data_IF_414712737747
#
_entry.id   IF_414712737747
#
_cell.length_a   1.000
_cell.length_b   1.000
_cell.length_c   1.000
_cell.angle_alpha   90.00
_cell.angle_beta   90.00
_cell.angle_gamma   90.00
#
_symmetry.space_group_name_H-M   'P 1'
#
loop_
_entity.id
_entity.type
_entity.pdbx_description
1 polymer ?
#
# COMPACT_ATOMS: atom_id res chain seq x y z
N UNK A 1 -8.80 10.48 -10.77
CA UNK A 1 -9.15 9.20 -11.38
C UNK A 1 -9.84 7.96 -10.68
N UNK A 2 -10.63 7.47 -10.65
CA UNK A 2 -10.98 6.38 -10.08
C UNK A 2 -10.16 4.66 -10.65
N UNK A 3 -9.30 4.11 -9.95
CA UNK A 3 -8.98 3.14 -10.62
C UNK A 3 -9.54 2.13 -11.12
N UNK A 4 -10.35 1.73 -10.35
CA UNK A 4 -11.20 0.65 -10.08
C UNK A 4 -12.78 0.60 -11.17
N UNK A 5 -13.02 -0.40 -11.64
CA UNK A 5 -14.58 -0.26 -12.37
C UNK A 5 -15.00 -1.65 -11.85
N UNK A 6 -16.38 -1.57 -11.77
CA UNK A 6 -17.29 -2.98 -11.44
C UNK A 6 -17.97 -3.38 -13.16
N UNK A 7 -17.84 -4.94 -13.16
CA UNK A 7 -18.14 -5.29 -14.12
C UNK A 7 -19.64 -5.24 -14.65
N UNK A 8 -20.52 -4.47 -13.66
CA UNK A 8 -21.96 -4.11 -14.10
C UNK A 8 -21.66 -2.83 -14.43
N UNK A 9 -20.89 -1.61 -14.56
CA UNK A 9 -20.63 -0.51 -15.17
C UNK A 9 -20.20 -0.96 -16.49
N UNK A 10 -19.33 -2.02 -16.62
CA UNK A 10 -18.86 -2.26 -18.25
C UNK A 10 -20.38 -2.69 -18.85
N UNK A 11 -20.55 -3.74 -18.47
CA UNK A 11 -22.14 -4.25 -19.00
C UNK A 11 -23.03 -3.07 -19.43
N UNK A 12 -23.75 -1.40 -18.41
CA UNK A 12 -23.95 -0.72 -18.62
C UNK A 12 -23.62 0.18 -19.80
N UNK A 13 -22.64 0.02 -20.17
CA UNK A 13 -22.04 0.57 -21.25
C UNK A 13 -21.97 0.07 -22.29
N UNK A 14 -21.43 -1.10 -22.66
CA UNK A 14 -21.04 -2.22 -23.52
C UNK A 14 -20.11 -2.79 -23.94
N UNK A 15 -19.54 -3.89 -23.13
CA UNK A 15 -18.55 -4.98 -23.29
C UNK A 15 -17.64 -4.29 -24.81
N UNK A 16 -17.67 -4.45 -25.64
CA UNK A 16 -17.25 -3.85 -26.69
C UNK A 16 -16.27 -2.41 -27.09
N UNK A 17 -16.67 -1.87 -25.74
CA UNK A 17 -15.71 -0.36 -25.34
C UNK A 17 -14.44 -0.60 -25.03
N UNK A 18 -14.17 -2.14 -24.16
CA UNK A 18 -13.32 -2.36 -23.39
C UNK A 18 -12.50 -3.25 -23.83
N UNK A 19 -10.78 -3.58 -23.97
CA UNK A 19 -10.10 -4.48 -23.81
C UNK A 19 -9.83 -5.05 -22.47
N UNK A 20 -10.56 -6.42 -22.34
CA UNK A 20 -10.32 -6.86 -21.45
C UNK A 20 -9.21 -8.24 -21.17
N UNK A 21 -7.66 -7.73 -20.26
CA UNK A 21 -7.17 -8.97 -20.37
C UNK A 21 -7.22 -8.95 -18.28
N UNK A 22 -7.11 -10.90 -18.97
CA UNK A 22 -7.12 -11.56 -17.35
C UNK A 22 -5.53 -12.06 -17.77
N UNK A 23 -4.85 -11.43 -16.30
CA UNK A 23 -3.72 -11.55 -15.44
C UNK A 23 -3.73 -12.59 -15.13
N UNK A 24 -2.09 -13.38 -15.22
CA UNK A 24 -1.90 -14.91 -14.23
C UNK A 24 -0.42 -14.71 -14.30
N UNK A 25 0.16 -15.03 -13.50
CA UNK A 25 1.54 -15.45 -13.37
C UNK A 25 2.10 -17.02 -14.32
N UNK A 26 1.15 -17.33 -14.50
CA UNK A 26 0.86 -18.93 -15.49
C UNK A 26 -0.31 -19.49 -16.12
N UNK A 27 0.27 -19.83 -16.99
CA UNK A 27 -0.90 -19.89 -18.28
C UNK A 27 -2.13 -21.37 -18.13
N UNK A 28 -1.48 -21.74 -16.97
CA UNK A 28 -2.03 -22.99 -16.37
C UNK A 28 -3.80 -22.75 -15.60
N UNK A 29 -3.45 -21.45 -14.81
CA UNK A 29 -3.67 -20.93 -13.61
C UNK A 29 -5.78 -20.27 -13.93
N UNK A 30 -5.81 -20.52 -15.20
CA UNK A 30 -7.26 -20.11 -15.51
C UNK A 30 -8.26 -20.89 -15.58
N UNK A 31 -9.08 -20.60 -14.38
CA UNK A 31 -10.30 -21.57 -14.01
C UNK A 31 -11.80 -20.97 -15.04
N UNK A 32 -11.46 -19.75 -15.50
CA UNK A 32 -12.68 -19.16 -16.66
C UNK A 32 -12.07 -17.61 -17.08
N UNK A 33 -13.27 -17.47 -18.25
CA UNK A 33 -12.71 -15.99 -18.27
C UNK A 33 -13.75 -15.21 -18.93
N UNK A 34 -14.01 -14.13 -19.48
CA UNK A 34 -15.26 -13.16 -19.53
C UNK A 34 -14.98 -12.94 -20.97
N UNK A 35 -15.84 -13.43 -21.97
CA UNK A 35 -15.79 -13.53 -23.43
C UNK A 35 -15.41 -12.64 -23.76
N UNK A 36 -14.28 -12.82 -25.31
CA UNK A 36 -13.68 -11.77 -25.75
C UNK A 36 -12.25 -11.19 -24.85
N UNK A 37 -12.34 -11.49 -23.80
CA UNK A 37 -10.42 -11.11 -23.29
C UNK A 37 -9.41 -11.61 -23.77
N UNK A 38 -8.54 -11.04 -23.11
CA UNK A 38 -7.12 -11.94 -23.60
C UNK A 38 -6.58 -12.17 -22.41
N UNK A 39 -5.36 -13.33 -22.62
CA UNK A 39 -4.39 -13.42 -21.24
C UNK A 39 -3.16 -12.84 -21.40
N UNK A 40 -2.67 -11.73 -20.21
CA UNK A 40 -2.04 -11.50 -20.08
C UNK A 40 -0.69 -11.91 -19.12
N UNK A 41 -0.05 -13.13 -19.45
CA UNK A 41 1.36 -13.92 -18.69
C UNK A 41 2.17 -12.91 -18.02
N UNK A 42 2.16 -12.72 -16.70
CA UNK A 42 3.48 -12.01 -16.33
C UNK A 42 4.49 -12.46 -15.53
N UNK A 43 5.45 -11.76 -15.87
CA UNK A 43 7.12 -12.27 -16.07
C UNK A 43 7.25 -12.00 -14.50
N UNK A 44 7.61 -13.12 -13.88
CA UNK A 44 8.42 -12.54 -11.92
C UNK A 44 9.78 -11.84 -12.65
N UNK A 45 10.55 -12.20 -13.55
CA UNK A 45 11.60 -11.46 -13.80
C UNK A 45 11.48 -10.19 -14.20
N UNK A 46 11.95 -8.97 -13.06
CA UNK A 46 11.53 -7.73 -13.38
C UNK A 46 11.98 -6.81 -14.82
N UNK A 47 13.28 -7.40 -15.55
CA UNK A 47 13.69 -6.58 -16.84
C UNK A 47 12.57 -7.26 -17.86
N UNK A 48 12.41 -9.18 -17.93
CA UNK A 48 11.46 -9.60 -18.90
C UNK A 48 10.00 -9.13 -18.78
N UNK A 49 9.16 -8.64 -17.72
CA UNK A 49 8.22 -8.01 -16.99
C UNK A 49 8.41 -6.61 -17.54
N UNK A 50 9.23 -5.47 -17.59
CA UNK A 50 9.09 -4.59 -18.26
C UNK A 50 9.23 -4.41 -19.91
N UNK A 51 9.97 -5.73 -20.25
CA UNK A 51 10.58 -5.56 -21.54
C UNK A 51 8.88 -5.98 -22.09
N UNK A 52 8.39 -6.88 -21.85
CA UNK A 52 6.59 -7.34 -22.48
C UNK A 52 5.63 -6.59 -21.78
N UNK A 53 5.75 -5.67 -20.73
CA UNK A 53 4.79 -4.35 -20.89
C UNK A 53 4.82 -3.14 -21.72
N UNK A 54 5.95 -3.17 -22.18
CA UNK A 54 6.97 -2.48 -22.92
C UNK A 54 6.10 -2.30 -24.68
N UNK A 55 5.38 -3.82 -24.81
CA UNK A 55 5.69 -4.62 -26.53
C UNK A 55 3.89 -4.68 -26.21
N UNK A 56 3.36 -4.31 -25.63
CA UNK A 56 1.76 -4.65 -25.83
C UNK A 56 1.44 -4.04 -26.61
N UNK A 57 0.05 -4.08 -27.41
CA UNK A 57 -0.22 -3.45 -28.28
C UNK A 57 -1.63 -3.66 -27.91
N UNK A 58 -2.46 -2.54 -28.01
CA UNK A 58 -3.98 -2.56 -27.55
C UNK A 58 -4.44 -1.66 -28.79
N UNK A 59 -5.77 -1.66 -28.45
CA UNK A 59 -6.91 -0.90 -29.69
C UNK A 59 -7.28 0.62 -29.22
N UNK A 60 -6.84 1.67 -30.29
CA UNK A 60 -6.53 3.06 -29.83
C UNK A 60 -8.17 3.55 -29.07
N UNK A 61 -9.03 2.76 -29.29
CA UNK A 61 -10.37 3.26 -29.10
C UNK A 61 -11.08 2.39 -27.86
N UNK A 62 -9.95 1.59 -27.41
CA UNK A 62 -11.24 0.81 -25.76
C UNK A 62 -10.32 1.30 -24.60
N UNK A 63 -10.71 1.28 -23.23
CA UNK A 63 -10.19 1.23 -22.43
C UNK A 63 -9.70 0.01 -21.65
N UNK A 64 -8.25 -0.54 -21.35
CA UNK A 64 -7.94 -1.18 -21.13
C UNK A 64 -8.51 -1.90 -19.32
N UNK A 65 -9.03 -3.37 -19.71
CA UNK A 65 -9.53 -3.56 -18.08
C UNK A 65 -8.52 -4.50 -17.92
N UNK A 66 -8.19 -4.79 -16.64
CA UNK A 66 -7.29 -5.44 -16.07
C UNK A 66 -7.98 -6.50 -15.02
N UNK A 67 -8.06 -7.50 -14.86
CA UNK A 67 -8.42 -8.41 -14.01
C UNK A 67 -8.26 -9.93 -13.67
N UNK A 68 -8.13 -10.50 -12.73
CA UNK A 68 -7.53 -12.01 -12.26
C UNK A 68 -8.98 -12.54 -11.98
N UNK A 69 -8.27 -13.53 -10.98
CA UNK A 69 -8.92 -14.73 -10.16
C UNK A 69 -9.69 -14.06 -8.60
N UNK A 70 -9.64 -12.85 -8.68
CA UNK A 70 -9.89 -11.79 -7.38
C UNK A 70 -9.31 -11.95 -6.70
N UNK A 71 -7.97 -12.21 -6.36
CA UNK A 71 -7.03 -12.17 -5.86
C UNK A 71 -6.20 -10.90 -5.46
N UNK A 72 -6.63 -10.08 -6.67
CA UNK A 72 -6.03 -9.05 -7.12
C UNK A 72 -4.09 -8.88 -7.93
N UNK A 73 -3.51 -9.86 -7.19
CA UNK A 73 -2.21 -9.73 -7.19
C UNK A 73 -1.79 -9.42 -8.58
N UNK A 74 -1.96 -10.29 -9.26
CA UNK A 74 -0.98 -10.26 -10.69
C UNK A 74 -2.09 -8.97 -11.92
N UNK A 75 -3.26 -8.83 -11.26
CA UNK A 75 -4.01 -7.68 -11.77
C UNK A 75 -3.36 -6.15 -11.79
N UNK A 76 -3.19 -6.36 -10.27
CA UNK A 76 -2.53 -5.19 -9.79
C UNK A 76 -1.29 -4.50 -9.96
N UNK A 77 -0.24 -6.10 -10.82
CA UNK A 77 1.08 -5.46 -10.94
C UNK A 77 0.90 -5.21 -12.44
N UNK A 78 -0.10 -5.97 -13.25
CA UNK A 78 -0.19 -5.48 -14.51
C UNK A 78 -0.16 -3.99 -14.57
N UNK A 79 -1.48 -3.28 -13.78
CA UNK A 79 -1.55 -2.02 -13.95
C UNK A 79 -0.82 -0.95 -13.64
N UNK A 80 0.31 -1.34 -12.87
CA UNK A 80 1.45 -0.31 -12.38
C UNK A 80 2.35 -0.66 -14.11
N UNK A 81 2.54 -1.88 -14.28
CA UNK A 81 3.12 -2.10 -15.59
C UNK A 81 2.85 -1.35 -16.70
N UNK A 82 1.56 -1.34 -17.06
CA UNK A 82 1.27 -0.86 -18.34
C UNK A 82 1.07 0.55 -17.78
N UNK A 83 0.59 1.32 -16.61
CA UNK A 83 0.89 2.55 -16.56
C UNK A 83 1.88 3.35 -16.83
N UNK A 84 3.05 2.74 -16.32
CA UNK A 84 4.61 3.07 -16.52
C UNK A 84 4.82 2.77 -17.73
N UNK A 85 4.12 2.16 -18.80
CA UNK A 85 4.77 2.04 -20.44
C UNK A 85 3.71 3.14 -21.00
N UNK A 86 2.92 4.06 -19.84
CA UNK A 86 2.33 4.95 -20.71
C UNK A 86 0.33 4.80 -20.86
N UNK A 87 0.08 4.04 -20.78
CA UNK A 87 -1.47 3.73 -21.12
C UNK A 87 -1.88 3.77 -19.31
N UNK A 88 -3.71 4.13 -19.75
CA UNK A 88 -4.26 4.72 -18.49
C UNK A 88 -5.39 2.98 -18.85
N UNK A 89 -5.02 1.96 -18.02
CA UNK A 89 -6.17 0.89 -17.81
C UNK A 89 -6.69 1.02 -16.24
N UNK A 90 -7.81 0.34 -16.11
CA UNK A 90 -8.25 0.12 -14.76
C UNK A 90 -8.62 -1.31 -14.33
N UNK A 91 -8.75 -1.48 -12.92
CA UNK A 91 -8.76 -2.97 -12.26
C UNK A 91 -10.14 -3.04 -12.54
N UNK A 92 -10.97 -4.18 -12.69
CA UNK A 92 -12.08 -4.79 -12.47
C UNK A 92 -12.34 -5.60 -10.94
N UNK A 93 -13.11 -4.63 -10.33
CA UNK A 93 -13.48 -5.44 -9.14
C UNK A 93 -13.78 -6.67 -9.19
N UNK A 94 -13.98 -7.43 -7.79
CA UNK A 94 -14.37 -8.99 -7.98
C UNK A 94 -15.71 -9.46 -8.32
N UNK A 95 -15.94 -9.98 -9.12
CA UNK A 95 -17.15 -10.65 -9.67
C UNK A 95 -18.01 -10.80 -8.60
N UNK A 96 -19.01 -10.34 -7.86
CA UNK A 96 -19.69 -11.24 -7.07
C UNK A 96 -20.99 -12.24 -7.75
N UNK A 97 -21.11 -11.69 -8.69
CA UNK A 97 -22.66 -11.81 -9.90
C UNK A 97 -22.56 -11.53 -11.08
N UNK A 98 -22.74 -12.15 -11.70
CA UNK A 98 -22.21 -12.23 -13.22
C UNK A 98 -23.55 -11.40 -13.97
N UNK A 99 -23.02 -10.10 -14.43
CA UNK A 99 -24.33 -9.47 -15.34
C UNK A 99 -25.26 -10.53 -16.28
N UNK A 100 -26.34 -10.16 -16.67
CA UNK A 100 -27.14 -10.83 -17.61
C UNK A 100 -26.70 -10.29 -19.28
N UNK A 101 -26.02 -11.14 -19.87
CA UNK A 101 -25.39 -11.27 -21.09
C UNK A 101 -23.92 -11.63 -21.18
N UNK A 102 -23.30 -11.78 -19.78
CA UNK A 102 -21.88 -11.78 -19.67
C UNK A 102 -21.64 -12.81 -19.64
N UNK A 103 -20.92 -13.94 -20.39
CA UNK A 103 -20.45 -15.14 -20.55
C UNK A 103 -19.22 -15.12 -19.78
N UNK A 104 -19.06 -16.43 -19.00
CA UNK A 104 -17.52 -17.01 -18.38
C UNK A 104 -17.14 -18.32 -19.56
N UNK A 105 -16.23 -18.16 -20.35
CA UNK A 105 -15.69 -19.07 -20.70
C UNK A 105 -14.84 -20.43 -19.94
N UNK A 106 -14.84 -21.26 -19.64
CA UNK A 106 -14.25 -22.12 -18.63
C UNK A 106 -12.82 -22.77 -19.51
N UNK A 107 -12.18 -22.07 -20.34
CA UNK A 107 -10.61 -22.55 -20.82
C UNK A 107 -9.85 -20.99 -20.62
N UNK A 108 -9.01 -21.21 -21.25
CA UNK A 108 -7.65 -20.61 -20.72
C UNK A 108 -7.69 -19.28 -22.24
N UNK A 109 -8.06 -17.67 -22.14
CA UNK A 109 -8.42 -16.74 -23.52
C UNK A 109 -7.10 -16.97 -24.34
N UNK A 110 -7.23 -16.31 -25.31
CA UNK A 110 -6.11 -16.22 -26.52
C UNK A 110 -5.15 -15.38 -25.62
N UNK A 111 -4.13 -15.54 -25.62
CA UNK A 111 -2.60 -14.74 -25.52
C UNK A 111 -2.62 -12.93 -25.81
N UNK A 112 -2.80 -12.40 -25.29
CA UNK A 112 -2.28 -10.74 -25.69
C UNK A 112 -1.44 -11.21 -26.59
N UNK A 113 -1.81 -9.75 -27.72
CA UNK A 113 -0.75 -9.43 -29.07
C UNK A 113 0.46 -9.21 -28.11
N UNK A 114 1.73 -9.19 -28.93
CA UNK A 114 2.83 -8.14 -28.28
C UNK A 114 3.17 -7.86 -29.85
N UNK A 115 3.80 -6.92 -30.01
CA UNK A 115 4.26 -6.04 -31.01
C UNK A 115 6.10 -6.65 -30.97
N UNK A 116 6.73 -6.90 -31.98
CA UNK A 116 7.54 -7.13 -32.68
C UNK A 116 8.51 -5.61 -32.37
N UNK A 117 7.88 -4.74 -33.04
CA UNK A 117 8.22 -2.97 -33.30
C UNK A 117 7.76 -1.99 -31.89
N UNK A 118 6.51 -2.23 -31.16
CA UNK A 118 6.19 -1.43 -30.31
C UNK A 118 7.02 -1.14 -29.31
N UNK A 119 7.90 -0.22 -28.82
CA UNK A 119 8.68 -0.49 -27.31
C UNK A 119 8.32 0.68 -26.73
N UNK A 120 7.57 0.88 -26.32
CA UNK A 120 6.66 1.93 -25.60
C UNK A 120 7.98 2.76 -24.49
N UNK A 121 8.35 3.82 -24.54
CA UNK A 121 8.94 4.18 -23.26
C UNK A 121 8.40 3.77 -21.10
N UNK A 122 9.24 3.50 -20.79
CA UNK A 122 8.77 2.84 -19.69
C UNK A 122 9.00 4.04 -18.42
N UNK A 123 8.25 4.55 -17.78
CA UNK A 123 8.83 5.32 -16.27
C UNK A 123 8.82 4.87 -15.37
N UNK A 124 9.94 4.86 -14.89
CA UNK A 124 10.46 4.03 -13.69
C UNK A 124 10.05 4.96 -12.67
N UNK A 125 9.37 5.93 -12.69
CA UNK A 125 9.12 7.46 -11.35
C UNK A 125 7.41 6.42 -11.23
N UNK A 126 7.11 5.64 -12.39
CA UNK A 126 5.23 5.25 -11.45
C UNK A 126 5.65 3.98 -11.47
N UNK A 127 6.96 3.02 -11.78
CA UNK A 127 6.85 1.64 -11.15
C UNK A 127 8.29 1.79 -11.09
N UNK A 128 9.08 1.33 -9.92
CA UNK A 128 10.56 1.36 -9.76
C UNK A 128 11.01 0.25 -9.66
N UNK A 129 11.78 -0.27 -10.07
CA UNK A 129 12.83 -1.21 -9.71
C UNK A 129 13.54 -1.85 -7.93
N UNK A 130 14.23 -2.04 -7.88
CA UNK A 130 14.88 -1.74 -6.52
C UNK A 130 16.01 -1.09 -6.56
N UNK A 131 16.53 -1.36 -7.70
CA UNK A 131 18.14 -0.19 -8.37
C UNK A 131 17.33 1.06 -7.93
N UNK A 132 16.24 1.24 -8.66
CA UNK A 132 15.94 2.53 -8.92
C UNK A 132 15.51 3.36 -7.37
N UNK A 133 15.40 2.34 -6.68
CA UNK A 133 14.71 2.90 -5.23
C UNK A 133 16.08 3.19 -4.55
N UNK A 134 17.40 1.91 -4.46
CA UNK A 134 18.15 2.35 -3.84
C UNK A 134 19.32 3.49 -4.22
N UNK A 135 19.38 3.84 -5.77
CA UNK A 135 19.66 5.04 -5.92
C UNK A 135 19.12 6.64 -5.51
N UNK A 136 18.13 6.43 -5.14
CA UNK A 136 16.92 7.68 -4.34
C UNK A 136 17.88 8.06 -3.36
N UNK A 137 18.92 9.22 -3.51
CA UNK A 137 19.23 10.39 -2.27
C UNK A 137 18.72 10.97 -1.73
N UNK A 138 17.49 11.22 -2.31
CA UNK A 138 15.93 12.06 -1.38
C UNK A 138 14.79 11.46 -1.32
N UNK A 139 14.08 11.49 -0.88
CA UNK A 139 12.89 10.75 -0.49
C UNK A 139 12.06 12.35 -0.19
N UNK A 140 11.56 13.22 -1.28
CA UNK A 140 10.30 13.71 -1.32
C UNK A 140 8.48 13.46 -0.90
N UNK A 141 8.84 11.62 -1.47
CA UNK A 141 8.18 10.90 -1.65
C UNK A 141 8.03 9.84 -0.04
N UNK A 142 6.91 9.50 0.99
CA UNK A 142 7.24 8.72 1.92
C UNK A 142 7.10 7.38 1.22
N UNK A 143 8.02 6.57 2.24
CA UNK A 143 8.09 5.06 1.89
C UNK A 143 7.09 4.51 3.14
N UNK A 144 6.16 3.34 2.23
CA UNK A 144 4.78 3.59 2.64
C UNK A 144 4.90 1.28 2.36
N UNK A 145 5.56 0.87 3.35
CA UNK A 145 5.51 -0.83 3.51
C UNK A 145 4.55 -1.27 3.44
N UNK A 146 3.80 -2.34 2.76
CA UNK A 146 2.13 -3.10 2.82
C UNK A 146 2.47 -4.44 2.67
N UNK A 147 2.52 -5.22 3.55
CA UNK A 147 2.86 -6.56 3.17
C UNK A 147 1.66 -7.23 3.71
N UNK A 148 0.38 -6.65 3.66
CA UNK A 148 -0.91 -7.84 3.76
C UNK A 148 -2.71 -6.63 3.95
N UNK A 149 -3.27 -6.93 3.54
CA UNK A 149 -4.49 -6.54 3.22
C UNK A 149 -5.65 -7.17 3.65
N UNK A 150 -5.99 -6.46 4.90
CA UNK A 150 -7.17 -7.54 5.93
C UNK A 150 -8.30 -7.08 5.43
N UNK A 151 -8.75 -6.42 4.36
CA UNK A 151 -10.01 -5.91 4.11
C UNK A 151 -10.83 -6.01 2.68
N UNK A 152 -11.67 -6.27 2.43
CA UNK A 152 -12.41 -6.18 1.05
C UNK A 152 -12.64 -4.52 0.83
N UNK A 153 -12.36 -4.09 -0.30
CA UNK A 153 -12.37 -3.21 -1.12
C UNK A 153 -13.90 -3.03 -1.78
N UNK A 154 -14.69 -4.23 -1.68
CA UNK A 154 -15.88 -4.21 -2.43
C UNK A 154 -17.11 -3.82 -1.39
N UNK A 155 -18.07 -3.33 -1.73
CA UNK A 155 -19.56 -3.41 -0.99
C UNK A 155 -20.14 -4.66 -1.43
N UNK A 156 -21.57 -4.94 -0.50
CA UNK A 156 -22.04 -6.57 -1.15
C UNK A 156 -22.55 -6.89 -2.52
N UNK A 157 -22.33 -5.12 -2.60
CA UNK A 157 -22.83 -5.22 -4.40
C UNK A 157 -21.81 -5.60 -5.77
N UNK A 158 -20.71 -5.66 -5.35
CA UNK A 158 -19.17 -5.73 -5.81
C UNK A 158 -19.05 -4.45 -6.39
N UNK A 159 -19.44 -3.15 -5.81
CA UNK A 159 -18.99 -1.51 -5.85
C UNK A 159 -17.46 -1.38 -5.03
N UNK A 160 -16.88 -0.54 -5.84
CA UNK A 160 -16.05 0.23 -5.00
C UNK A 160 -16.45 0.71 -3.25
N UNK A 161 -15.77 0.60 -2.55
CA UNK A 161 -16.00 1.43 -1.30
C UNK A 161 -15.72 2.50 -1.32
N UNK A 162 -16.91 3.68 -0.65
CA UNK A 162 -16.02 5.11 -0.39
C UNK A 162 -14.24 5.30 0.09
N UNK A 163 -14.03 6.12 -0.68
CA UNK A 163 -12.25 6.23 -0.23
C UNK A 163 -12.71 7.04 1.13
N UNK A 164 -13.28 7.52 1.70
CA UNK A 164 -13.14 8.03 3.67
C UNK A 164 -13.29 6.74 3.79
N UNK A 165 -13.85 5.47 3.52
CA UNK A 165 -14.11 4.05 4.44
C UNK A 165 -12.77 3.54 4.09
N UNK A 166 -12.54 3.39 3.29
CA UNK A 166 -11.28 2.99 2.41
C UNK A 166 -9.62 3.35 3.53
N UNK A 167 -9.91 4.21 3.41
CA UNK A 167 -8.67 5.39 3.82
C UNK A 167 -8.60 4.45 5.47
N UNK A 168 -9.99 4.66 6.59
CA UNK A 168 -10.26 4.42 7.62
C UNK A 168 -10.08 2.75 7.55
N UNK A 169 -10.15 1.84 6.42
CA UNK A 169 -9.83 0.40 7.04
C UNK A 169 -8.31 0.24 6.93
N UNK A 170 -7.72 1.03 6.01
CA UNK A 170 -6.23 1.20 5.70
C UNK A 170 -4.92 1.09 7.01
N UNK A 171 -5.94 2.73 7.90
CA UNK A 171 -5.32 3.18 8.75
C UNK A 171 -5.51 1.98 10.42
N UNK A 172 -6.73 1.33 9.88
CA UNK A 172 -7.18 0.10 11.26
C UNK A 172 -5.95 -1.08 10.78
N UNK A 173 -5.58 -1.47 9.56
CA UNK A 173 -4.66 -2.42 9.29
C UNK A 173 -3.66 -2.30 9.60
N UNK A 174 -2.96 -1.31 10.15
CA UNK A 174 -1.70 -0.84 10.75
C UNK A 174 -0.73 -0.30 8.82
N UNK A 175 -1.41 0.56 8.26
CA UNK A 175 -0.88 1.19 7.31
C UNK A 175 -0.34 2.38 7.29
N UNK A 176 0.64 3.07 7.24
CA UNK A 176 1.45 3.92 7.75
C UNK A 176 1.53 4.99 6.91
N UNK A 177 0.80 5.83 6.85
CA UNK A 177 1.61 7.13 5.84
C UNK A 177 0.79 8.42 6.04
N UNK A 178 1.28 9.68 5.49
CA UNK A 178 0.82 10.99 5.61
C UNK A 178 0.05 10.95 4.58
N UNK A 179 -1.47 11.49 4.41
CA UNK A 179 -2.52 11.86 3.57
C UNK A 179 -1.84 12.48 2.43
N UNK A 180 -1.05 13.98 2.89
CA UNK A 180 -0.62 14.72 1.99
C UNK A 180 0.82 14.76 1.03
N UNK A 181 1.13 13.66 1.15
CA UNK A 181 2.52 13.39 0.63
C UNK A 181 2.47 12.47 -0.37
N UNK A 182 2.97 12.95 -1.52
CA UNK A 182 3.45 11.68 -2.57
C UNK A 182 3.88 10.32 -1.56
N UNK A 183 3.54 9.10 -2.31
CA UNK A 183 4.54 7.52 -1.90
C UNK A 183 5.06 6.37 -2.60
N UNK A 184 5.95 6.17 -2.46
CA UNK A 184 6.52 5.10 -2.91
C UNK A 184 6.29 3.87 -1.79
N UNK A 185 5.19 3.10 -2.81
CA UNK A 185 4.98 1.67 -2.30
C UNK A 185 5.84 0.76 -2.05
N UNK A 186 6.12 -0.76 -1.22
CA UNK A 186 6.74 -1.79 -1.75
C UNK A 186 6.49 -2.68 0.09
N UNK A 187 6.66 -4.25 -0.59
CA UNK A 187 6.43 -4.96 -0.13
C UNK A 187 5.62 -6.00 -0.94
N UNK A 188 5.05 -7.13 0.06
CA UNK A 188 4.27 -8.08 -1.11
C UNK A 188 2.98 -7.98 -1.48
N UNK A 189 2.08 -6.79 -1.22
CA UNK A 189 0.90 -6.18 -1.45
C UNK A 189 0.94 -4.79 -1.85
N UNK A 190 2.11 -4.54 -2.28
CA UNK A 190 2.63 -3.08 -2.34
C UNK A 190 1.45 -2.37 -3.85
N UNK A 191 1.26 -3.37 -4.63
CA UNK A 191 0.62 -2.88 -6.16
C UNK A 191 -1.22 -2.63 -5.86
N UNK A 192 -1.57 -3.87 -5.65
CA UNK A 192 -2.83 -3.45 -4.91
C UNK A 192 -3.09 -2.12 -3.60
N UNK A 193 -2.31 -2.29 -2.65
CA UNK A 193 -1.99 -1.43 -1.90
C UNK A 193 -1.57 0.15 -2.01
N UNK A 194 -0.76 0.39 -3.27
CA UNK A 194 -0.72 1.46 -4.32
C UNK A 194 -1.63 1.73 -5.21
N UNK A 195 -2.07 1.23 -5.13
CA UNK A 195 -3.69 1.27 -5.70
C UNK A 195 -4.67 2.02 -4.92
N UNK A 196 -4.81 1.41 -4.05
CA UNK A 196 -5.71 2.14 -2.79
C UNK A 196 -5.09 3.43 -2.17
N UNK A 197 -4.16 3.65 -1.60
CA UNK A 197 -2.96 4.69 -1.45
C UNK A 197 -3.68 6.10 -2.42
N UNK A 198 -3.43 5.54 -3.88
CA UNK A 198 -3.53 6.40 -5.28
C UNK A 198 -5.26 7.09 -4.68
N UNK A 199 -5.86 5.93 -5.06
CA UNK A 199 -7.38 6.24 -4.51
C UNK A 199 -7.90 6.86 -3.46
N UNK A 200 -7.25 6.73 -1.91
CA UNK A 200 -7.86 7.43 -0.64
C UNK A 200 -7.12 8.53 -0.79
N UNK A 201 -5.57 9.15 -0.93
CA UNK A 201 -5.32 10.33 -1.24
C UNK A 201 -5.56 11.41 -2.27
N UNK A 202 -5.45 10.52 -3.24
CA UNK A 202 -5.38 11.07 -4.58
C UNK A 202 -4.01 12.07 -5.42
N UNK A 203 -2.95 11.47 -4.34
CA UNK A 203 -1.85 11.82 -4.82
C UNK A 203 -1.00 11.20 -5.40
N UNK A 204 0.63 11.20 -6.19
CA UNK A 204 1.69 10.83 -6.62
C UNK A 204 1.87 9.36 -5.67
N UNK A 205 1.67 8.48 -6.47
CA UNK A 205 1.74 7.51 -5.96
C UNK A 205 2.70 6.62 -7.17
N UNK A 206 4.03 5.91 -6.21
CA UNK A 206 4.60 4.99 -7.14
C UNK A 206 5.20 3.81 -6.67
N UNK A 207 5.05 2.68 -7.61
CA UNK A 207 5.42 1.25 -6.74
C UNK A 207 6.68 0.65 -6.99
N UNK A 208 7.13 -0.02 -6.24
CA UNK A 208 8.48 -0.59 -6.09
C UNK A 208 7.99 -2.42 -6.76
N UNK A 209 8.31 -2.66 -8.26
CA UNK A 209 8.16 -3.92 -8.98
C UNK A 209 9.07 -5.05 -8.00
N UNK A 210 9.85 -5.08 -7.40
CA UNK A 210 10.91 -5.91 -7.36
C UNK A 210 10.12 -6.28 -5.92
N UNK A 211 10.19 -7.16 -5.34
CA UNK A 211 9.93 -7.83 -4.05
C UNK A 211 11.01 -7.29 -3.01
N UNK A 212 10.99 -6.64 -2.10
CA UNK A 212 11.76 -6.16 -1.10
C UNK A 212 11.10 -5.98 0.21
N UNK A 213 12.13 -6.32 0.93
CA UNK A 213 11.04 -7.22 2.38
C UNK A 213 11.75 -5.43 3.19
N UNK A 214 12.70 -4.97 3.12
CA UNK A 214 13.39 -3.49 3.87
C UNK A 214 14.24 -2.89 3.03
N UNK A 215 13.76 -2.24 2.20
CA UNK A 215 14.85 -0.60 1.55
C UNK A 215 15.85 -0.83 2.49
N UNK A 216 17.31 -1.35 2.37
CA UNK A 216 18.63 -1.31 3.20
C UNK A 216 18.52 -0.02 3.98
N UNK A 217 18.69 -0.11 4.94
CA UNK A 217 19.08 1.33 5.72
C UNK A 217 19.47 2.25 5.44
N UNK A 218 18.81 3.13 5.07
CA UNK A 218 18.83 4.41 4.33
C UNK A 218 18.91 5.24 5.41
N UNK A 219 20.48 5.51 5.86
CA UNK A 219 20.75 6.55 7.22
C UNK A 219 19.54 7.00 7.24
N UNK A 220 18.57 7.28 8.06
CA UNK A 220 17.87 8.54 8.15
C UNK A 220 18.58 9.27 8.90
N UNK A 221 19.22 10.46 7.69
CA UNK A 221 19.23 11.81 8.62
C UNK A 221 17.98 12.26 9.37
N UNK A 222 18.31 12.65 10.22
CA UNK A 222 16.88 12.00 11.93
C UNK A 222 16.90 13.83 10.97
N UNK A 223 15.45 14.17 10.41
CA UNK A 223 14.72 15.37 10.91
C UNK A 223 14.69 15.92 12.16
N UNK A 224 15.49 16.71 12.23
CA UNK A 224 15.20 17.41 13.87
C UNK A 224 13.58 17.57 14.11
N UNK A 225 13.05 17.16 14.88
CA UNK A 225 12.42 17.29 15.81
C UNK A 225 11.55 18.75 15.70
N UNK A 226 10.09 19.20 15.33
CA UNK A 226 9.88 20.11 15.29
C UNK A 226 9.47 20.57 16.94
N UNK A 227 10.53 20.80 17.49
CA UNK A 227 10.80 21.20 18.77
C UNK A 227 10.52 22.68 18.90
N UNK A 228 9.25 23.02 20.09
CA UNK A 228 8.40 23.96 20.39
C UNK A 228 10.09 25.43 19.99
N UNK A 229 9.70 26.47 19.47
CA UNK A 229 10.03 27.58 19.35
C UNK A 229 10.60 28.50 20.60
N UNK A 230 11.02 28.01 21.28
CA UNK A 230 11.86 28.34 22.50
C UNK A 230 13.07 29.48 21.67
N UNK A 231 13.10 30.80 21.58
CA UNK A 231 13.93 31.67 21.16
C UNK A 231 15.44 31.90 22.35
N UNK A 232 16.72 31.65 21.91
CA UNK A 232 17.55 32.36 22.09
C UNK A 232 18.86 32.60 21.64
N UNK A 233 19.15 33.54 20.61
CA UNK A 233 20.42 33.38 20.23
C UNK A 233 21.37 33.96 21.31
N UNK A 234 22.54 32.59 20.96
CA UNK A 234 24.12 32.85 21.10
C UNK A 234 24.69 32.89 20.01
N UNK A 235 25.37 34.34 20.18
CA UNK A 235 26.23 35.16 19.25
C UNK A 235 27.86 34.42 19.95
N UNK A 236 28.29 33.42 18.85
CA UNK A 236 29.73 32.66 19.42
C UNK A 236 31.01 33.44 19.01
N UNK A 237 31.25 33.86 19.98
CA UNK A 237 32.83 35.01 19.67
C UNK A 237 33.70 34.31 20.48
N UNK A 238 34.59 33.92 19.70
CA UNK A 238 35.85 32.50 19.85
C UNK A 238 36.97 33.81 20.50
N UNK A 239 37.51 33.67 21.52
CA UNK A 239 38.49 33.54 21.98
C UNK A 239 39.52 33.33 23.35
N UNK A 240 40.52 32.84 23.04
CA UNK A 240 41.13 31.64 23.97
C UNK A 240 42.54 32.73 25.44
N UNK A 241 42.37 31.90 26.31
CA UNK A 241 43.00 32.38 27.42
C UNK A 241 42.78 32.09 28.75
N UNK A 242 43.34 31.23 29.15
CA UNK A 242 44.12 30.45 29.98
C UNK A 242 44.44 31.37 31.36
N UNK A 243 44.17 29.82 32.45
CA UNK A 243 45.00 30.35 33.85
C UNK A 243 44.43 31.20 34.64
N UNK A 244 43.29 30.84 35.50
CA UNK A 244 43.83 30.95 37.29
C UNK A 244 43.01 30.36 38.51
N UNK A 245 43.34 29.17 39.02
CA UNK A 245 42.79 29.31 40.91
C UNK A 245 41.76 29.23 41.37
N UNK A 246 41.19 28.45 42.34
CA UNK A 246 41.18 28.38 43.56
C UNK A 246 39.21 28.57 43.78
N UNK A 247 39.49 27.22 44.69
CA UNK A 247 38.28 27.33 45.38
C UNK A 247 37.13 27.59 45.92
N UNK A 248 36.03 26.73 46.01
CA UNK A 248 35.34 26.98 47.10
C UNK A 248 34.46 25.72 46.93
N UNK A 249 34.34 25.11 47.90
CA UNK A 249 33.07 23.75 48.61
C UNK A 249 31.77 24.58 48.17
N UNK A 250 30.86 24.07 48.34
CA UNK A 250 29.57 23.93 48.26
C UNK A 250 28.75 22.94 47.91
N UNK A 251 28.49 21.77 49.34
CA UNK A 251 27.40 21.24 49.59
C UNK A 251 26.25 22.01 49.84
N UNK A 252 24.96 21.66 48.96
CA UNK A 252 23.54 21.85 49.24
C UNK A 252 22.85 20.86 48.90
N UNK A 253 22.45 20.93 50.23
CA UNK A 253 21.73 19.87 50.22
C UNK A 253 20.15 20.35 50.85
N UNK A 254 19.21 20.06 49.81
CA UNK A 254 17.59 20.19 50.13
C UNK A 254 16.88 18.76 50.72
N UNK A 255 16.24 18.97 51.76
CA UNK A 255 15.86 17.78 52.35
C UNK A 255 14.34 17.50 51.66
N UNK A 256 13.46 16.06 51.94
CA UNK A 256 12.37 15.84 52.30
C UNK A 256 11.66 16.74 53.14
N UNK A 257 10.38 16.82 52.26
CA UNK A 257 8.67 17.28 53.39
C UNK A 257 7.25 16.87 52.65
N UNK A 258 7.09 15.93 53.22
CA UNK A 258 6.17 15.22 52.23
C UNK A 258 4.46 16.26 53.06
N UNK A 259 3.62 15.78 52.71
CA UNK A 259 2.39 16.37 53.23
C UNK A 259 1.21 15.26 52.95
N UNK A 260 0.89 14.10 53.98
CA UNK A 260 -0.13 13.02 53.67
C UNK A 260 -1.47 14.01 54.01
N UNK A 261 -2.75 13.94 53.32
CA UNK A 261 -3.86 13.86 53.47
C UNK A 261 -5.07 12.70 53.71
N UNK A 262 -5.44 12.03 54.80
CA UNK A 262 -6.21 11.10 54.73
C UNK A 262 -7.95 11.67 54.81
N UNK A 263 -8.49 10.76 54.05
CA UNK A 263 -9.69 11.09 54.16
C UNK A 263 -10.54 9.67 53.92
N UNK A 264 -11.21 8.57 54.87
CA UNK A 264 -12.01 7.72 54.87
C UNK A 264 -12.95 7.71 54.60
N UNK A 265 -13.78 6.94 53.71
CA UNK A 265 -15.20 6.16 54.28
C UNK A 265 -15.64 4.89 53.80
N UNK A 266 -15.56 3.74 54.65
CA UNK A 266 -16.32 2.26 54.01
C UNK A 266 -17.74 2.32 53.90
N UNK A 267 -18.28 1.38 52.88
CA UNK A 267 -19.13 0.55 53.47
C UNK A 267 -19.18 -0.74 52.53
N UNK A 268 -19.45 -1.70 53.37
CA UNK A 268 -19.82 -3.07 53.22
C UNK A 268 -20.55 -3.66 51.47
N UNK A 269 -20.14 -4.85 51.28
CA UNK A 269 -21.09 -6.23 51.30
C UNK A 269 -22.64 -6.18 50.82
N UNK A 270 -22.73 -7.07 49.57
CA UNK A 270 -23.36 -8.11 49.43
C UNK A 270 -23.23 -9.16 48.38
N UNK A 271 -22.71 -10.46 48.50
CA UNK A 271 -23.52 -11.96 47.63
C UNK A 271 -24.15 -11.81 46.22
N UNK A 272 -23.30 -12.77 45.34
CA UNK A 272 -24.26 -13.86 44.92
C UNK A 272 -24.86 -13.94 43.67
N UNK A 273 -24.35 -14.95 42.87
CA UNK A 273 -25.25 -15.30 41.47
C UNK A 273 -24.70 -16.00 40.60
N UNK A 274 -24.32 -17.58 40.82
CA UNK A 274 -24.13 -18.41 39.46
C UNK A 274 -24.33 -18.19 38.30
N UNK A 275 -23.34 -18.54 36.69
CA UNK A 275 -23.19 -19.13 36.10
C UNK A 275 -22.00 -19.67 35.29
N UNK A 276 -21.64 -20.70 35.22
CA UNK A 276 -20.58 -21.62 34.21
C UNK A 276 -20.49 -21.27 32.62
N UNK A 277 -19.08 -21.50 32.57
CA UNK A 277 -19.39 -22.44 31.56
C UNK A 277 -18.43 -21.83 29.89
N UNK A 278 -17.15 -21.75 29.52
CA UNK A 278 -17.24 -22.53 28.25
C UNK A 278 -16.03 -20.96 27.57
N UNK A 279 -15.08 -21.31 27.77
CA UNK A 279 -13.99 -21.25 26.41
C UNK A 279 -12.94 -21.85 26.83
N UNK A 280 -11.91 -22.31 26.19
CA UNK A 280 -11.10 -23.72 26.26
C UNK A 280 -10.16 -22.53 26.02
N UNK A 281 -8.81 -22.62 26.56
CA UNK A 281 -7.52 -22.25 26.44
C UNK A 281 -7.00 -22.69 25.33
N UNK A 282 -6.28 -22.11 23.82
CA UNK A 282 -5.41 -22.63 22.87
C UNK A 282 -3.81 -22.59 23.79
N UNK A 283 -3.59 -23.82 24.04
CA UNK A 283 -2.33 -24.38 24.12
C UNK A 283 -1.21 -24.64 23.04
N UNK A 284 -1.05 -23.53 22.57
CA UNK A 284 0.08 -23.67 22.07
C UNK A 284 0.40 -21.90 21.69
N UNK A 285 0.29 -20.60 22.45
CA UNK A 285 1.12 -19.13 21.65
C UNK A 285 2.66 -20.02 22.85
N UNK A 286 3.44 -20.26 21.79
CA UNK A 286 4.96 -19.64 22.05
C UNK A 286 5.39 -18.43 21.38
N UNK A 287 5.64 -17.59 22.90
CA UNK A 287 6.27 -16.61 22.24
C UNK A 287 7.95 -16.90 22.32
N UNK A 288 8.98 -17.09 21.09
CA UNK A 288 9.95 -16.19 20.45
C UNK A 288 10.14 -15.40 19.14
#
# INVERSE_FOLDING_TARGET
MNPFIALQECAGIGLDNYHFLYCSFSVDNVSGYIEGSFLLVLNENTQKFINDMRSLEFPEDKLIILYDSGDYQASSKAYWGLKAAGFEPRLLLRINDLPEGINIIPESPPLAKKSSSAYLPFNNQVALTKADLEQKNSFFQQLVQINYIAFDITDTNGQILPSNQILEMMKNSGIRFIINRGSIVFGKKAFLGGLLLAYVTGKSVSVVIDDIQRPMDVERQKSQDFGEMGQSLEITDKKKSEEFNKTSDYKATIGKQGVSVDGDKKIMNQHKGNRNKDTAICSNCAVV
#
